data_IF_445906635085
#
_entry.id   IF_445906635085
#
_cell.length_a   1.000
_cell.length_b   1.000
_cell.length_c   1.000
_cell.angle_alpha   90.00
_cell.angle_beta   90.00
_cell.angle_gamma   90.00
#
_symmetry.space_group_name_H-M   'P 1'
#
loop_
_entity.id
_entity.type
_entity.pdbx_description
1 polymer ?
#
# COMPACT_ATOMS: atom_id res chain seq x y z
N UNK A 1 -14.08 -17.45 -11.06
CA UNK A 1 -12.87 -16.29 -10.65
C UNK A 1 -13.80 -15.17 -9.27
N UNK A 2 -13.69 -15.10 -8.32
CA UNK A 2 -14.06 -14.40 -7.63
C UNK A 2 -13.40 -12.69 -7.66
N UNK A 3 -14.48 -11.93 -8.60
CA UNK A 3 -14.08 -10.62 -8.72
C UNK A 3 -14.48 -10.00 -7.61
N UNK A 4 -13.23 -9.13 -7.53
CA UNK A 4 -13.34 -7.69 -6.13
C UNK A 4 -14.35 -6.84 -6.91
N UNK A 5 -15.69 -5.75 -5.62
CA UNK A 5 -16.21 -5.07 -5.79
C UNK A 5 -15.40 -3.76 -6.14
N UNK A 6 -16.25 -3.39 -7.59
CA UNK A 6 -15.82 -1.84 -7.61
C UNK A 6 -15.02 -0.80 -6.98
N UNK A 7 -16.07 -1.08 -5.45
CA UNK A 7 -15.49 -0.34 -4.41
C UNK A 7 -14.25 -0.79 -4.23
N UNK A 8 -14.08 -1.92 -3.67
CA UNK A 8 -12.80 -2.79 -3.13
C UNK A 8 -11.56 -2.16 -4.22
N UNK A 9 -11.84 -2.29 -5.43
CA UNK A 9 -10.99 -2.10 -6.74
C UNK A 9 -10.45 -0.67 -6.47
N UNK A 10 -11.31 -0.01 -5.95
CA UNK A 10 -10.71 1.80 -6.19
C UNK A 10 -10.63 2.32 -4.88
N UNK A 11 -10.54 1.49 -3.85
CA UNK A 11 -10.07 1.49 -2.22
C UNK A 11 -8.29 0.70 -2.41
N UNK A 12 -8.40 -0.02 -3.52
CA UNK A 12 -6.70 -0.90 -3.19
C UNK A 12 -6.10 -0.02 -4.22
N UNK A 13 -6.56 0.42 -5.36
CA UNK A 13 -6.13 1.76 -6.13
C UNK A 13 -5.22 2.95 -4.95
N UNK A 14 -6.43 3.41 -4.53
CA UNK A 14 -5.90 4.55 -3.82
C UNK A 14 -5.00 4.18 -2.64
N UNK A 15 -4.73 3.22 -2.21
CA UNK A 15 -4.02 2.21 -1.25
C UNK A 15 -2.55 2.52 -2.17
N UNK A 16 -2.72 1.95 -3.21
CA UNK A 16 -1.40 1.88 -3.88
C UNK A 16 -1.04 3.76 -4.55
N UNK A 17 -2.08 4.26 -4.94
CA UNK A 17 -1.55 5.53 -5.35
C UNK A 17 -0.77 6.19 -3.66
N UNK A 18 -1.16 6.45 -3.27
CA UNK A 18 -0.52 6.84 -1.56
C UNK A 18 0.86 5.96 -1.34
N UNK A 19 0.79 4.77 -1.16
CA UNK A 19 2.42 4.32 -1.34
C UNK A 19 2.95 4.59 -2.20
N UNK A 20 2.92 4.41 -4.03
CA UNK A 20 3.77 5.46 -5.16
C UNK A 20 4.01 6.68 -4.31
N UNK A 21 2.73 7.06 -4.07
CA UNK A 21 3.22 8.39 -4.05
C UNK A 21 4.82 9.13 -3.01
N UNK A 22 4.40 8.15 -1.55
CA UNK A 22 5.52 7.93 -0.06
C UNK A 22 6.86 7.54 -0.93
N UNK A 23 6.28 6.80 -1.56
CA UNK A 23 7.65 6.25 -2.48
C UNK A 23 8.44 6.88 -2.68
N UNK A 24 8.07 8.01 -4.04
CA UNK A 24 8.57 8.93 -4.96
C UNK A 24 9.00 9.99 -3.81
N UNK A 25 7.96 10.54 -2.97
CA UNK A 25 8.43 12.18 -2.42
C UNK A 25 9.51 11.57 -1.34
N UNK A 26 9.10 10.46 -0.52
CA UNK A 26 10.13 10.22 0.65
C UNK A 26 11.14 9.59 0.44
N UNK A 27 10.98 8.28 -0.05
CA UNK A 27 11.87 7.08 -0.24
C UNK A 27 13.14 6.98 -0.79
N UNK A 28 13.07 8.11 -1.55
CA UNK A 28 14.36 7.96 -2.94
C UNK A 28 14.37 6.54 -3.69
N UNK A 29 13.02 5.81 -3.29
CA UNK A 29 13.51 4.86 -4.29
C UNK A 29 13.29 4.68 -6.02
N UNK A 30 14.16 3.54 -6.03
CA UNK A 30 14.70 3.64 -8.10
C UNK A 30 13.70 1.81 -8.13
N UNK A 31 13.06 1.86 -7.47
CA UNK A 31 11.91 0.55 -7.64
C UNK A 31 11.27 0.25 -6.63
N UNK A 32 10.01 -0.23 -7.20
CA UNK A 32 8.76 -0.51 -6.18
C UNK A 32 7.86 -1.79 -6.99
N UNK A 33 7.99 -2.85 -5.80
CA UNK A 33 7.12 -3.70 -6.91
C UNK A 33 6.13 -3.82 -5.38
N UNK A 34 4.71 -3.98 -6.69
CA UNK A 34 3.24 -3.95 -6.57
C UNK A 34 2.98 -5.48 -6.62
N UNK A 35 2.43 -6.48 -5.41
CA UNK A 35 1.83 -7.41 -5.86
C UNK A 35 0.50 -7.41 -5.37
N UNK A 36 -0.46 -8.02 -6.40
CA UNK A 36 -1.94 -8.02 -6.07
C UNK A 36 -2.23 -9.84 -6.14
N UNK A 37 -2.26 -10.81 -5.26
CA UNK A 37 -2.36 -11.90 -4.64
C UNK A 37 -4.14 -12.85 -4.15
N UNK A 38 -4.42 -13.43 -4.94
CA UNK A 38 -5.80 -13.72 -4.60
C UNK A 38 -5.79 -15.14 -4.23
N UNK A 39 -5.71 -15.34 -2.70
CA UNK A 39 -5.88 -16.26 -1.36
C UNK A 39 -7.79 -17.12 -1.96
N UNK A 40 -7.84 -17.95 -1.71
CA UNK A 40 -9.18 -18.92 -1.46
C UNK A 40 -10.35 -18.01 -0.53
N UNK A 41 -9.74 -17.23 0.32
CA UNK A 41 -10.61 -16.47 1.29
C UNK A 41 -10.17 -14.96 1.16
N UNK A 42 -9.19 -14.47 0.43
CA UNK A 42 -8.86 -13.33 0.86
C UNK A 42 -8.05 -12.79 -0.59
N UNK A 43 -7.72 -11.05 -0.75
CA UNK A 43 -6.49 -10.85 -1.24
C UNK A 43 -5.30 -10.24 -0.43
N UNK A 44 -4.56 -10.51 -0.85
CA UNK A 44 -3.21 -10.20 -0.29
C UNK A 44 -2.58 -9.07 -1.44
N UNK A 45 -2.76 -7.87 -0.94
CA UNK A 45 -1.87 -6.61 -1.44
C UNK A 45 -0.59 -6.33 -0.48
N UNK A 46 0.61 -6.52 -1.27
CA UNK A 46 2.10 -6.31 -1.03
C UNK A 46 2.43 -4.89 -1.75
N UNK A 47 3.13 -4.17 -1.02
CA UNK A 47 4.09 -3.41 -1.56
C UNK A 47 5.24 -2.56 -1.02
N UNK A 48 6.60 -2.70 -1.85
CA UNK A 48 7.94 -2.95 -1.72
C UNK A 48 8.23 -1.77 -2.39
N UNK A 49 9.22 -1.09 -1.62
CA UNK A 49 10.11 0.33 -2.22
C UNK A 49 11.64 -0.53 -1.52
N UNK A 50 12.37 0.01 -2.59
CA UNK A 50 14.02 -0.41 -2.02
C UNK A 50 14.60 1.03 -1.41
N UNK A 51 13.66 2.24 -1.01
CA UNK A 51 14.41 3.26 -1.04
C UNK A 51 14.51 3.14 1.00
N UNK A 52 14.57 4.14 1.24
CA UNK A 52 15.87 4.63 2.74
C UNK A 52 14.75 4.29 4.22
N UNK A 53 13.29 3.56 3.22
CA UNK A 53 12.25 3.64 4.52
C UNK A 53 11.46 4.88 5.49
N UNK A 54 11.29 4.96 6.56
CA UNK A 54 10.80 6.22 7.20
C UNK A 54 11.34 6.43 8.70
N UNK A 55 11.65 6.93 9.34
CA UNK A 55 12.14 7.07 10.36
C UNK A 55 10.87 6.82 11.79
N UNK A 56 10.81 6.06 12.31
CA UNK A 56 9.46 5.50 13.54
C UNK A 56 9.15 6.77 14.43
N UNK A 57 10.00 7.31 14.73
CA UNK A 57 9.98 8.73 15.41
C UNK A 57 8.80 10.15 14.86
N UNK A 58 9.38 9.89 13.63
CA UNK A 58 8.09 10.59 12.58
C UNK A 58 6.74 10.26 12.25
N UNK A 59 6.21 9.15 13.09
CA UNK A 59 4.92 8.64 12.45
C UNK A 59 3.78 9.48 13.54
N UNK A 60 3.93 10.88 13.45
CA UNK A 60 2.54 11.69 13.65
C UNK A 60 1.29 11.18 12.68
N UNK A 61 0.75 10.40 13.56
CA UNK A 61 -0.88 10.21 12.86
C UNK A 61 -0.95 10.32 10.83
N UNK A 62 -0.24 9.48 10.44
CA UNK A 62 -0.79 10.04 9.33
C UNK A 62 -1.33 8.56 8.50
N UNK A 63 -2.72 9.46 8.27
CA UNK A 63 -4.64 8.60 8.41
C UNK A 63 -3.59 7.48 7.21
N UNK A 64 -3.20 7.23 6.52
CA UNK A 64 -2.77 5.97 6.02
C UNK A 64 -2.20 4.82 6.83
N UNK A 65 -1.46 4.92 7.83
CA UNK A 65 -0.52 3.49 8.83
C UNK A 65 -2.53 3.54 9.56
N UNK A 66 -3.72 3.74 10.36
CA UNK A 66 -4.52 4.30 11.07
C UNK A 66 -5.94 2.98 10.01
N UNK A 67 -5.65 2.51 9.10
CA UNK A 67 -6.67 1.52 8.59
C UNK A 67 -6.56 0.55 8.35
N UNK A 68 -5.75 -0.34 9.11
CA UNK A 68 -5.75 -1.43 9.23
C UNK A 68 -5.86 -2.13 10.29
N UNK A 69 -7.01 -2.17 10.58
CA UNK A 69 -7.53 -2.72 11.86
C UNK A 69 -8.94 -3.14 11.61
N UNK A 70 -9.28 -4.38 11.34
CA UNK A 70 -9.84 -5.29 11.07
C UNK A 70 -10.91 -5.32 12.52
#
# INVERSE_FOLDING_TARGET
>A
MNTLSANTQTNIYRIIQECVNNSIKHAEATTINIQLIQHENYWLLMIEDNGKGFSQEKIKSGIGLASIKS
#
